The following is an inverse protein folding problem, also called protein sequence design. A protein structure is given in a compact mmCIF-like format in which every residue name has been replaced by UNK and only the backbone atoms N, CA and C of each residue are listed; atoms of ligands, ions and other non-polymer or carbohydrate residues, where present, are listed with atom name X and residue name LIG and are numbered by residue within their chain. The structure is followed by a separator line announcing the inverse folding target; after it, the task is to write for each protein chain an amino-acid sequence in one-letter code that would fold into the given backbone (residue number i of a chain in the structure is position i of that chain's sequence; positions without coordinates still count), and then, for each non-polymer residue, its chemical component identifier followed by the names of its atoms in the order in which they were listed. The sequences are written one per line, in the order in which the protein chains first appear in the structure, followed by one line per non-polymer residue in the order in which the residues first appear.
data_IF_749064314510
#
_entry.id   IF_749064314510
#
_cell.length_a   1.000
_cell.length_b   1.000
_cell.length_c   1.000
_cell.angle_alpha   90.00
_cell.angle_beta   90.00
_cell.angle_gamma   90.00
#
_symmetry.space_group_name_H-M   'P 1'
#
loop_
_entity.id
_entity.type
_entity.pdbx_description
1 polymer ?
#
# COMPACT_ATOMS: atom_id res chain seq x y z
N UNK A 1 12.73 8.03 0.29
CA UNK A 1 12.53 8.15 -1.22
C UNK A 1 13.62 6.67 -1.82
N UNK A 2 13.82 5.88 -0.25
CA UNK A 2 14.97 4.67 -0.57
C UNK A 2 14.04 3.39 -0.14
N UNK A 3 12.72 3.33 0.59
CA UNK A 3 12.02 2.31 0.99
C UNK A 3 12.43 0.74 0.44
N UNK A 4 12.11 0.98 -0.97
CA UNK A 4 12.14 -0.58 -2.03
C UNK A 4 13.59 -1.20 -1.51
N UNK A 5 15.12 -0.50 -1.17
CA UNK A 5 16.00 -1.10 -0.66
C UNK A 5 15.86 -2.06 0.60
N UNK A 6 14.92 -1.81 1.10
CA UNK A 6 14.35 -3.02 2.39
C UNK A 6 13.38 -4.12 1.96
N UNK A 7 13.31 -4.24 1.02
CA UNK A 7 12.26 -4.94 0.93
C UNK A 7 12.60 -6.35 0.74
N UNK A 8 13.50 -6.54 0.42
CA UNK A 8 13.90 -8.21 0.58
C UNK A 8 14.62 -8.26 2.28
N UNK A 9 14.34 -7.76 3.24
CA UNK A 9 14.05 -7.69 4.46
C UNK A 9 12.57 -8.46 5.17
N UNK A 10 11.35 -8.21 4.00
CA UNK A 10 10.27 -8.25 4.83
C UNK A 10 9.27 -8.77 3.36
N UNK A 11 8.67 -9.92 4.02
CA UNK A 11 7.61 -9.95 3.08
C UNK A 11 6.60 -8.53 2.62
N UNK A 12 6.70 -8.90 0.68
CA UNK A 12 5.67 -8.04 0.35
C UNK A 12 4.68 -8.72 0.33
N UNK A 13 3.49 -7.77 0.70
CA UNK A 13 2.18 -8.06 0.54
C UNK A 13 1.43 -7.04 -0.91
N UNK A 14 0.63 -7.44 -1.41
CA UNK A 14 0.00 -6.44 -2.45
C UNK A 14 -1.43 -6.78 -2.88
N UNK A 15 -2.28 -5.74 -3.64
CA UNK A 15 -3.48 -6.41 -3.94
C UNK A 15 -3.74 -6.52 -5.20
N UNK A 16 -4.51 -7.58 -6.12
CA UNK A 16 -4.67 -7.39 -7.52
C UNK A 16 -5.50 -5.77 -8.03
N UNK A 17 -6.35 -5.06 -6.76
CA UNK A 17 -6.67 -3.92 -6.98
C UNK A 17 -5.39 -2.46 -7.07
N UNK A 18 -4.16 -2.91 -6.29
CA UNK A 18 -3.01 -2.64 -6.45
C UNK A 18 -2.18 -2.10 -7.46
N UNK A 19 -2.55 -3.20 -8.56
CA UNK A 19 -1.94 -3.55 -9.80
C UNK A 19 -2.87 -3.21 -11.01
N UNK A 20 -3.85 -2.77 -10.70
CA UNK A 20 -5.08 -2.15 -11.47
C UNK A 20 -4.95 -0.64 -11.05
N UNK A 21 -4.46 0.33 -10.30
CA UNK A 21 -4.30 1.02 -9.74
C UNK A 21 -3.17 1.42 -10.09
N UNK A 22 -1.75 0.79 -10.20
CA UNK A 22 -0.79 1.13 -10.99
C UNK A 22 -0.96 1.19 -12.54
N UNK A 23 -2.03 0.09 -13.11
CA UNK A 23 -1.80 0.32 -14.59
C UNK A 23 -2.73 1.77 -15.01
N UNK A 24 -3.67 2.26 -14.25
CA UNK A 24 -3.74 3.50 -14.47
C UNK A 24 -2.87 4.83 -14.52
N UNK A 25 -1.47 4.45 -13.71
CA UNK A 25 -0.56 5.48 -13.48
C UNK A 25 0.39 5.06 -15.06
N UNK A 26 0.47 3.96 -15.15
CA UNK A 26 1.08 3.59 -16.20
C UNK A 26 0.67 4.13 -17.31
N UNK A 27 -1.07 3.99 -17.52
CA UNK A 27 -1.40 4.58 -19.12
C UNK A 27 -1.34 6.07 -19.02
N UNK A 28 -1.37 7.08 -17.83
CA UNK A 28 -1.07 8.08 -17.96
C UNK A 28 0.07 8.73 -17.98
N UNK A 29 1.50 7.96 -17.24
CA UNK A 29 3.02 8.54 -17.02
C UNK A 29 3.74 7.88 -18.35
N UNK A 30 3.80 6.87 -18.85
CA UNK A 30 4.75 5.58 -19.22
C UNK A 30 4.84 5.40 -20.66
N UNK A 31 5.80 6.01 -21.54
CA UNK A 31 5.72 6.00 -23.29
C UNK A 31 5.56 4.20 -23.01
N UNK A 32 5.22 3.98 -24.52
CA UNK A 32 5.07 3.06 -25.23
C UNK A 32 6.17 2.02 -25.58
N UNK A 33 7.55 2.87 -25.53
CA UNK A 33 8.70 2.31 -25.76
C UNK A 33 9.23 1.29 -24.41
N UNK A 34 8.72 1.58 -23.42
CA UNK A 34 8.77 0.68 -22.16
C UNK A 34 7.99 -0.23 -21.60
N UNK A 35 7.08 -0.84 -22.48
CA UNK A 35 6.04 -1.38 -22.66
C UNK A 35 6.79 -3.08 -22.03
N UNK A 36 7.77 -3.24 -22.51
CA UNK A 36 8.61 -4.66 -22.07
C UNK A 36 8.97 -4.29 -20.26
N UNK A 37 9.41 -3.15 -19.95
CA UNK A 37 10.21 -2.71 -18.72
C UNK A 37 8.63 -3.03 -17.75
N UNK A 38 7.32 -2.23 -18.33
CA UNK A 38 6.39 -2.95 -17.64
C UNK A 38 5.92 -4.16 -17.31
N UNK A 39 5.89 -5.01 -18.51
CA UNK A 39 5.84 -6.16 -18.36
C UNK A 39 6.57 -7.09 -17.67
N UNK A 40 8.10 -6.87 -17.38
CA UNK A 40 8.45 -7.01 -16.34
C UNK A 40 8.54 -6.99 -15.02
N UNK A 41 8.53 -5.51 -14.56
CA UNK A 41 7.78 -5.28 -13.44
C UNK A 41 6.80 -5.99 -12.98
N UNK A 42 5.73 -5.99 -13.87
CA UNK A 42 4.48 -6.64 -13.12
C UNK A 42 4.78 -8.41 -13.06
N UNK A 43 5.14 -8.51 -13.80
CA UNK A 43 5.79 -10.40 -13.80
C UNK A 43 6.47 -10.55 -12.28
N UNK A 44 7.34 -9.43 -12.34
CA UNK A 44 8.54 -9.62 -10.32
C UNK A 44 7.35 -9.77 -9.24
N UNK A 45 6.25 -8.25 -9.85
CA UNK A 45 5.71 -8.58 -8.36
C UNK A 45 5.02 -9.84 -8.02
N UNK A 46 4.16 -10.25 -9.48
CA UNK A 46 3.42 -11.19 -8.93
C UNK A 46 4.36 -12.87 -8.76
N UNK A 47 5.86 -12.81 -8.93
CA UNK A 47 6.42 -13.70 -9.18
C UNK A 47 7.62 -13.92 -7.07
N UNK A 48 7.23 -12.65 -6.81
CA UNK A 48 8.30 -12.37 -5.58
C UNK A 48 7.67 -11.71 -4.09
N UNK A 49 6.28 -10.99 -4.44
CA UNK A 49 5.24 -10.82 -3.56
C UNK A 49 3.58 -11.81 -3.07
N UNK A 50 3.21 -11.28 -2.27
CA UNK A 50 2.41 -12.03 -1.65
C UNK A 50 1.03 -11.52 -1.42
N UNK A 51 0.36 -12.20 -2.85
CA UNK A 51 -0.81 -12.13 -3.15
C UNK A 51 -1.77 -11.98 -2.19
N UNK A 52 -2.76 -10.98 -1.05
CA UNK A 52 -3.83 -10.72 -0.71
C UNK A 52 -4.64 -10.78 -0.98
N UNK A 53 -6.24 -10.94 -0.43
CA UNK A 53 -7.31 -10.98 -0.40
C UNK A 53 -8.09 -10.13 0.61
N UNK A 54 -8.83 -8.73 -0.04
CA UNK A 54 -9.77 -8.19 1.23
C UNK A 54 -10.44 -9.07 1.49
N UNK A 55 -11.04 -9.05 2.85
CA UNK A 55 -12.15 -9.84 3.58
C UNK A 55 -13.01 -9.29 3.18
N UNK A 56 -14.59 -9.50 3.33
CA UNK A 56 -16.23 -8.81 2.88
C UNK A 56 -16.21 -7.92 3.93
N UNK A 57 -15.36 -7.55 5.38
CA UNK A 57 -15.08 -6.28 6.21
C UNK A 57 -14.56 -5.34 5.73
N UNK A 58 -13.29 -5.84 5.12
CA UNK A 58 -12.63 -4.76 4.73
C UNK A 58 -13.21 -3.73 3.79
N UNK A 59 -14.02 -4.34 2.39
CA UNK A 59 -14.96 -4.04 1.81
C UNK A 59 -16.20 -3.14 2.71
N UNK A 60 -16.76 -3.42 3.21
CA UNK A 60 -18.41 -2.71 4.33
C UNK A 60 -17.36 -1.43 5.00
N UNK A 61 -15.98 -1.62 5.67
CA UNK A 61 -15.52 -0.71 6.55
C UNK A 61 -14.74 0.20 5.56
N UNK A 62 -14.10 0.05 4.26
CA UNK A 62 -14.23 0.85 3.06
C UNK A 62 -14.67 1.79 2.48
N UNK A 63 -16.26 1.29 2.08
CA UNK A 63 -16.84 2.21 1.54
C UNK A 63 -18.05 3.02 3.01
N UNK A 64 -17.80 2.79 4.38
CA UNK A 64 -18.21 3.34 5.42
C UNK A 64 -17.11 4.90 5.31
N UNK A 65 -15.84 4.54 5.53
CA UNK A 65 -15.15 5.27 5.09
C UNK A 65 -14.99 6.78 3.86
N UNK A 66 -15.37 5.92 2.89
CA UNK A 66 -15.64 6.32 1.93
C UNK A 66 -16.98 7.80 1.51
N UNK A 67 -18.02 6.91 2.86
CA UNK A 67 -19.00 7.91 2.72
C UNK A 67 -18.64 9.06 4.43
N UNK A 68 -17.55 9.17 4.46
CA UNK A 68 -17.57 9.58 5.81
C UNK A 68 -16.40 10.74 4.76
N UNK A 69 -16.02 10.59 3.96
CA UNK A 69 -15.14 11.91 3.23
C UNK A 69 -13.92 11.61 2.31
N UNK A 70 -13.25 10.33 2.82
CA UNK A 70 -11.68 9.99 2.20
C UNK A 70 -12.58 9.05 0.77
N UNK A 71 -12.17 9.87 -0.61
CA UNK A 71 -12.84 9.39 -2.00
C UNK A 71 -12.00 8.37 -2.73
N UNK A 72 -10.47 7.92 -2.05
CA UNK A 72 -10.07 6.83 -2.71
C UNK A 72 -10.29 5.56 -2.15
N UNK A 73 -11.18 5.03 -3.07
CA UNK A 73 -11.91 3.72 -2.54
C UNK A 73 -10.42 2.66 -2.75
N UNK A 74 -10.11 2.93 -3.50
CA UNK A 74 -8.83 1.54 -3.39
C UNK A 74 -8.44 1.30 -1.99
N UNK A 75 -7.36 2.95 -1.61
CA UNK A 75 -6.53 3.33 -0.73
C UNK A 75 -7.70 2.49 0.70
N UNK A 76 -8.78 3.38 0.62
CA UNK A 76 -9.44 2.12 1.93
C UNK A 76 -9.87 1.20 2.30
N UNK A 77 -9.64 0.32 0.54
CA UNK A 77 -9.84 -1.04 0.81
C UNK A 77 -8.18 -1.15 1.76
N UNK A 78 -6.74 -0.79 0.73
CA UNK A 78 -5.58 -1.41 1.39
C UNK A 78 -5.48 -1.22 2.83
N UNK A 79 -6.26 -0.12 3.70
CA UNK A 79 -6.20 -0.03 4.79
C UNK A 79 -6.54 -0.61 5.06
N UNK A 80 -7.77 -0.79 5.31
CA UNK A 80 -8.81 -2.32 6.35
C UNK A 80 -8.22 -3.45 6.13
N UNK A 81 -7.70 -3.75 4.81
CA UNK A 81 -6.86 -5.27 4.86
C UNK A 81 -6.21 -4.78 5.46
N UNK A 82 -5.25 -4.02 5.35
CA UNK A 82 -4.20 -3.86 5.96
C UNK A 82 -4.40 -4.60 7.52
N UNK A 83 -5.45 -3.94 8.32
CA UNK A 83 -5.88 -3.92 9.95
C UNK A 83 -6.20 -5.66 10.46
N UNK A 84 -7.40 -6.24 8.80
CA UNK A 84 -7.66 -7.35 8.87
C UNK A 84 -6.71 -8.24 9.08
N UNK A 85 -5.70 -8.12 8.72
CA UNK A 85 -4.52 -9.56 8.17
C UNK A 85 -3.49 -8.77 9.60
N UNK A 86 -3.53 -7.99 9.77
CA UNK A 86 -2.37 -7.58 11.29
C UNK A 86 -1.12 -7.16 10.32
N UNK A 87 -1.05 -6.49 9.28
CA UNK A 87 -0.22 -6.13 8.50
C UNK A 87 0.37 -4.89 8.36
N UNK A 88 1.45 -4.33 8.09
CA UNK A 88 1.82 -2.76 7.72
C UNK A 88 1.18 -2.43 6.15
N UNK A 89 0.14 -1.48 6.45
CA UNK A 89 0.68 -0.58 5.41
C UNK A 89 1.46 0.36 4.73
N UNK A 90 2.09 -0.07 4.27
CA UNK A 90 3.72 1.19 3.54
C UNK A 90 2.57 2.07 3.03
N UNK A 91 2.80 3.16 2.94
CA UNK A 91 2.48 4.62 2.16
C UNK A 91 3.10 5.63 2.34
N UNK A 92 2.83 6.65 1.46
CA UNK A 92 3.07 7.73 1.24
C UNK A 92 2.03 8.72 1.13
N UNK A 93 0.94 8.66 1.23
CA UNK A 93 -0.38 9.16 1.10
C UNK A 93 -0.44 10.17 2.18
N UNK A 94 -0.68 10.89 2.51
CA UNK A 94 -0.37 11.93 3.55
C UNK A 94 -2.30 12.48 3.96
N UNK A 95 -2.53 12.54 2.55
CA UNK A 95 -3.71 13.01 2.52
C UNK A 95 -4.77 11.45 3.39
N UNK A 96 -4.24 10.83 3.41
CA UNK A 96 -4.81 9.24 4.13
C UNK A 96 -4.64 9.55 5.01
N UNK A 97 -3.50 9.18 5.44
CA UNK A 97 -2.87 9.49 7.20
C UNK A 97 -3.59 11.04 7.89
N UNK A 98 -3.78 12.01 6.86
CA UNK A 98 -4.23 12.80 7.63
C UNK A 98 -5.87 12.64 8.25
N UNK A 99 -6.64 12.11 7.08
CA UNK A 99 -7.96 11.97 7.16
C UNK A 99 -8.09 10.43 8.35
N UNK A 100 -7.23 9.61 8.47
CA UNK A 100 -7.38 9.01 9.50
C UNK A 100 -7.73 9.41 10.39
N UNK A 101 -6.09 10.10 11.20
CA UNK A 101 -5.89 10.47 11.84
C UNK A 101 -7.13 11.72 12.35
N UNK A 102 -7.47 12.39 11.76
CA UNK A 102 -8.67 13.47 12.08
C UNK A 102 -9.84 12.66 12.62
N UNK A 103 -10.31 11.35 11.55
CA UNK A 103 -11.67 10.78 11.95
C UNK A 103 -11.19 9.48 13.12
N UNK A 104 -10.09 9.68 14.19
CA UNK A 104 -9.76 9.01 14.75
C UNK A 104 -9.63 7.29 14.65
N UNK A 105 -9.12 7.09 13.54
CA UNK A 105 -8.84 5.91 12.78
C UNK A 105 -7.97 5.59 13.21
N UNK A 106 -7.51 3.87 13.52
CA UNK A 106 -6.22 3.60 14.13
C UNK A 106 -4.95 3.52 13.02
N UNK A 107 -3.46 4.03 13.51
CA UNK A 107 -2.38 4.22 12.49
C UNK A 107 -1.62 3.33 13.29
N UNK A 108 -1.87 2.77 13.97
CA UNK A 108 -0.53 1.68 14.20
C UNK A 108 -0.12 0.77 13.05
N UNK A 109 -0.87 0.02 11.87
CA UNK A 109 -0.29 -0.68 11.00
C UNK A 109 -0.42 0.31 10.18
N UNK A 110 0.21 1.62 9.96
CA UNK A 110 0.55 2.67 8.76
C UNK A 110 2.09 2.80 9.04
N UNK A 111 2.99 2.76 8.36
CA UNK A 111 4.29 3.19 7.73
C UNK A 111 4.49 3.71 6.87
N UNK A 112 5.16 5.00 7.03
CA UNK A 112 5.83 5.65 6.08
C UNK A 112 6.81 5.02 5.63
N UNK A 113 7.58 5.68 4.20
CA UNK A 113 8.87 5.10 3.83
C UNK A 113 10.43 5.72 5.32
N UNK A 114 9.90 6.80 5.81
CA UNK A 114 11.26 7.43 6.71
C UNK A 114 10.49 6.67 8.24
N UNK A 115 9.71 6.22 8.33
CA UNK A 115 9.24 5.49 9.76
C UNK A 115 9.80 4.34 9.46
N UNK A 116 10.10 3.68 7.88
CA UNK A 116 10.14 2.49 7.78
C UNK A 116 11.92 2.38 8.19
N UNK A 117 12.22 3.17 7.79
CA UNK A 117 14.20 3.65 7.70
C UNK A 117 14.72 4.02 8.99
N UNK A 118 13.73 4.66 10.17
CA UNK A 118 13.64 4.57 11.44
C UNK A 118 13.82 3.32 12.29
N UNK A 119 12.54 2.87 12.06
CA UNK A 119 12.73 0.93 12.59
C UNK A 119 13.82 0.36 12.27
N UNK A 120 14.33 0.23 10.79
CA UNK A 120 15.33 -0.25 10.92
C UNK A 120 16.46 -0.12 11.52
N UNK A 121 16.52 1.68 11.31
CA UNK A 121 18.03 1.55 12.47
C UNK A 121 18.19 1.39 13.80
N UNK A 122 17.04 1.66 14.36
CA UNK A 122 16.18 1.25 15.65
C UNK A 122 16.88 -0.21 16.06
N UNK A 123 15.99 -1.39 14.95
CA UNK A 123 16.75 -2.46 15.28
C UNK A 123 18.55 -3.04 14.75
N UNK A 124 18.98 -2.18 14.50
CA UNK A 124 20.46 -2.43 14.09
C UNK A 124 21.30 -1.96 15.70
N UNK A 125 20.50 -1.14 16.46
CA UNK A 125 20.95 -0.69 17.51
C UNK A 125 21.11 -1.41 19.05
N UNK A 126 20.06 -2.43 18.82
CA UNK A 126 19.91 -3.22 19.55
C UNK A 126 21.00 -4.41 19.43
#
# INVERSE_FOLDING_TARGET
MDAIKHFPKFEICYLEASLLELSWKILKIIDDNKMEYIKSGLKAIRETYTLVSPSPNAYIQAYLLYKKGHKDFIDNILYFTSIDLNIFLLTIDLELINFLKKNSYPLAHILTPDALDQLLRDAVSE
#
